data_IF_811416426134
#
_entry.id   IF_811416426134
#
_cell.length_a   1.000
_cell.length_b   1.000
_cell.length_c   1.000
_cell.angle_alpha   90.00
_cell.angle_beta   90.00
_cell.angle_gamma   90.00
#
_symmetry.space_group_name_H-M   'P 1'
#
loop_
_entity.id
_entity.type
_entity.pdbx_description
1 polymer ?
#
# COMPACT_ATOMS: atom_id res chain seq x y z
N UNK A 1 16.25 -33.46 7.88
CA UNK A 1 15.55 -32.63 8.14
C UNK A 1 15.92 -30.93 7.33
N UNK A 2 15.99 -31.12 5.85
CA UNK A 2 16.74 -29.71 5.25
C UNK A 2 15.44 -29.04 5.32
N UNK A 3 16.61 -27.96 5.99
CA UNK A 3 16.05 -26.18 6.19
C UNK A 3 15.96 -25.98 4.44
N UNK A 4 14.96 -25.80 3.92
CA UNK A 4 15.20 -24.57 3.03
C UNK A 4 15.25 -23.25 3.10
N UNK A 5 16.75 -23.11 3.30
CA UNK A 5 16.80 -21.56 3.49
C UNK A 5 16.17 -20.57 2.25
N UNK A 6 15.12 -19.79 2.46
CA UNK A 6 14.51 -19.13 1.17
C UNK A 6 15.41 -18.36 0.63
N UNK A 7 16.13 -18.51 -0.84
CA UNK A 7 17.43 -17.76 -0.92
C UNK A 7 17.05 -15.82 -0.68
N UNK A 8 18.16 -14.96 -0.30
CA UNK A 8 17.91 -13.95 -0.64
C UNK A 8 17.52 -13.43 -1.65
N UNK A 9 17.36 -11.62 -1.74
CA UNK A 9 16.75 -11.28 -3.11
C UNK A 9 17.92 -11.06 -3.95
N UNK A 10 19.40 -10.49 -3.47
CA UNK A 10 20.58 -10.24 -4.29
C UNK A 10 21.01 -11.95 -4.59
N UNK A 11 20.65 -13.16 -4.35
CA UNK A 11 21.06 -14.42 -4.54
C UNK A 11 20.00 -14.80 -5.82
N UNK A 12 19.28 -14.73 -5.82
CA UNK A 12 17.68 -15.22 -7.11
C UNK A 12 18.32 -13.91 -8.14
N UNK A 13 18.86 -12.34 -7.51
CA UNK A 13 18.62 -11.68 -8.76
C UNK A 13 20.24 -12.06 -9.78
N UNK A 14 21.24 -12.77 -8.51
CA UNK A 14 22.42 -13.31 -9.47
C UNK A 14 21.49 -14.79 -10.30
N UNK A 15 21.35 -14.98 -9.38
CA UNK A 15 20.74 -16.33 -10.39
C UNK A 15 20.20 -15.98 -12.07
N UNK A 16 19.18 -14.87 -12.19
CA UNK A 16 18.29 -14.99 -13.40
C UNK A 16 19.24 -14.37 -14.18
N UNK A 17 20.45 -13.42 -13.44
CA UNK A 17 21.04 -12.48 -14.41
C UNK A 17 22.44 -14.30 -15.18
N UNK A 18 22.55 -15.13 -14.44
CA UNK A 18 22.91 -16.09 -14.65
C UNK A 18 22.17 -16.75 -15.87
N UNK A 19 21.08 -16.32 -16.33
CA UNK A 19 20.44 -17.31 -16.82
C UNK A 19 18.80 -18.19 -16.55
N UNK A 20 19.54 -18.19 -15.24
CA UNK A 20 18.19 -19.05 -14.60
C UNK A 20 17.00 -18.46 -14.40
N UNK A 21 16.08 -18.33 -15.36
CA UNK A 21 15.04 -17.91 -15.23
C UNK A 21 13.76 -18.13 -13.95
N UNK A 22 13.92 -19.43 -14.20
CA UNK A 22 13.25 -19.74 -12.64
C UNK A 22 13.28 -18.81 -11.36
N UNK A 23 14.83 -18.30 -11.18
CA UNK A 23 14.66 -17.67 -9.70
C UNK A 23 14.14 -16.58 -9.78
N UNK A 24 13.31 -15.61 -11.04
CA UNK A 24 12.67 -14.74 -11.10
C UNK A 24 11.35 -15.03 -10.32
N UNK A 25 10.76 -16.17 -10.83
CA UNK A 25 9.28 -16.96 -10.56
C UNK A 25 9.50 -16.37 -8.85
N UNK A 26 10.66 -16.94 -7.97
CA UNK A 26 10.47 -16.43 -6.43
C UNK A 26 10.39 -15.09 -6.62
N UNK A 27 11.22 -14.01 -7.22
CA UNK A 27 11.21 -12.66 -6.67
C UNK A 27 9.94 -12.22 -6.95
N UNK A 28 8.89 -12.72 -8.20
CA UNK A 28 7.38 -12.52 -8.46
C UNK A 28 6.53 -13.15 -7.40
N UNK A 29 6.55 -14.26 -6.75
CA UNK A 29 5.91 -14.78 -5.94
C UNK A 29 6.38 -13.72 -4.24
N UNK A 30 7.24 -13.56 -3.88
CA UNK A 30 7.63 -12.76 -2.84
C UNK A 30 7.38 -11.51 -3.34
N UNK A 31 6.73 -10.96 -4.29
CA UNK A 31 6.54 -9.59 -3.97
C UNK A 31 4.94 -8.84 -4.58
N UNK A 32 4.58 -10.00 -5.26
CA UNK A 32 3.43 -9.78 -6.33
C UNK A 32 1.99 -9.30 -5.35
N UNK A 33 2.12 -9.80 -4.47
CA UNK A 33 0.97 -9.14 -3.25
C UNK A 33 1.25 -7.56 -3.38
N UNK A 34 1.94 -6.53 -2.87
CA UNK A 34 3.00 -5.48 -1.67
C UNK A 34 2.70 -5.19 -3.41
N UNK A 35 3.37 -5.15 -4.52
CA UNK A 35 2.87 -4.55 -5.87
C UNK A 35 1.46 -4.28 -6.10
N UNK A 36 0.62 -5.61 -6.36
CA UNK A 36 -0.86 -5.06 -6.16
C UNK A 36 -1.29 -4.24 -5.29
N UNK A 37 -1.34 -4.64 -3.91
CA UNK A 37 -1.82 -3.58 -2.81
C UNK A 37 -1.34 -2.54 -3.14
N UNK A 38 -0.07 -1.98 -3.87
CA UNK A 38 0.30 -0.40 -4.06
C UNK A 38 -0.65 -0.01 -5.04
N UNK A 39 -0.45 -0.47 -5.75
CA UNK A 39 -1.33 0.06 -7.78
C UNK A 39 -2.69 -0.34 -7.75
N UNK A 40 -3.48 -1.04 -6.61
CA UNK A 40 -5.09 -1.06 -6.31
C UNK A 40 -5.23 0.50 -5.30
N UNK A 41 -4.46 0.04 -4.35
CA UNK A 41 -4.46 1.66 -3.16
C UNK A 41 -4.27 3.21 -4.05
N UNK A 42 -3.48 3.16 -5.51
CA UNK A 42 -3.21 4.43 -5.78
C UNK A 42 -4.28 4.43 -7.35
N UNK A 43 -5.18 3.34 -7.77
CA UNK A 43 -5.71 3.75 -8.87
C UNK A 43 -7.28 3.37 -8.69
N UNK A 44 -7.22 2.52 -7.76
CA UNK A 44 -9.06 2.10 -7.05
C UNK A 44 -9.84 1.47 -7.75
N UNK A 45 -8.93 0.57 -8.92
CA UNK A 45 -9.47 -0.10 -10.14
C UNK A 45 -8.54 -1.53 -10.06
N UNK A 46 -9.33 -2.59 -9.65
CA UNK A 46 -8.43 -3.75 -9.76
C UNK A 46 -7.93 -4.39 -11.03
N UNK A 47 -8.68 -3.89 -12.25
CA UNK A 47 -7.91 -4.12 -13.57
C UNK A 47 -6.75 -3.41 -13.78
N UNK A 48 -6.80 -2.27 -13.79
CA UNK A 48 -5.51 -1.31 -13.82
C UNK A 48 -4.40 -2.00 -12.54
N UNK A 49 -5.11 -2.13 -11.44
CA UNK A 49 -3.76 -2.97 -10.34
C UNK A 49 -2.63 -3.86 -10.84
N UNK A 50 -3.94 -4.79 -11.46
CA UNK A 50 -3.94 -5.70 -11.97
C UNK A 50 -2.44 -6.03 -13.45
N UNK A 51 -3.09 -5.00 -14.23
CA UNK A 51 -1.91 -4.56 -15.30
C UNK A 51 -1.00 -4.22 -14.82
N UNK A 52 -1.01 -2.75 -14.06
CA UNK A 52 0.55 -2.48 -13.42
C UNK A 52 1.53 -3.71 -12.63
N UNK A 53 0.35 -4.88 -11.97
CA UNK A 53 1.69 -5.56 -11.39
C UNK A 53 2.16 -6.71 -12.07
N UNK A 54 1.35 -6.82 -13.29
CA UNK A 54 2.70 -7.46 -14.48
C UNK A 54 3.47 -6.79 -15.32
N UNK A 55 3.11 -5.64 -15.46
CA UNK A 55 3.55 -4.68 -16.52
C UNK A 55 4.88 -3.87 -15.20
N UNK A 56 4.60 -4.13 -13.94
CA UNK A 56 6.17 -4.33 -12.96
C UNK A 56 7.22 -4.73 -13.50
N UNK A 57 6.41 -6.69 -13.35
CA UNK A 57 7.35 -7.71 -13.33
C UNK A 57 8.38 -7.91 -14.25
N UNK A 58 7.51 -7.36 -15.41
CA UNK A 58 8.20 -7.93 -17.10
C UNK A 58 8.88 -6.46 -17.17
N UNK A 59 8.70 -4.89 -16.49
CA UNK A 59 9.78 -4.28 -16.35
C UNK A 59 10.72 -4.32 -16.07
N UNK A 60 10.59 -4.91 -14.59
CA UNK A 60 11.57 -5.24 -13.67
C UNK A 60 12.63 -6.22 -14.31
N UNK A 61 12.37 -7.92 -14.49
CA UNK A 61 12.78 -8.36 -15.64
C UNK A 61 13.98 -7.89 -16.63
N UNK A 62 13.10 -6.92 -17.23
CA UNK A 62 14.05 -6.51 -18.44
C UNK A 62 14.68 -5.54 -18.16
N UNK A 63 14.60 -4.80 -17.23
CA UNK A 63 15.92 -3.77 -16.54
C UNK A 63 16.30 -4.46 -15.12
N UNK A 64 16.75 -5.57 -15.34
CA UNK A 64 16.98 -6.00 -13.66
C UNK A 64 18.37 -6.07 -14.02
N UNK A 65 19.02 -5.71 -14.84
CA UNK A 65 21.36 -5.50 -15.38
C UNK A 65 20.78 -4.32 -14.91
N UNK A 66 20.07 -3.10 -14.10
CA UNK A 66 20.20 -1.85 -14.11
C UNK A 66 20.39 -1.70 -12.50
N UNK A 67 19.89 -2.73 -11.76
CA UNK A 67 19.80 -2.90 -10.46
C UNK A 67 21.03 -2.67 -9.85
N UNK A 68 21.66 -2.25 -8.94
CA UNK A 68 22.69 -1.51 -8.19
C UNK A 68 22.83 -2.32 -6.90
N UNK A 69 22.02 -2.98 -6.29
CA UNK A 69 22.14 -3.35 -5.11
C UNK A 69 20.81 -2.87 -4.20
N UNK A 70 21.20 -2.88 -2.52
CA UNK A 70 20.01 -2.42 -1.70
C UNK A 70 18.98 -2.93 -1.54
N UNK A 71 17.65 -2.62 -1.26
CA UNK A 71 16.42 -2.94 -1.50
C UNK A 71 15.86 -3.42 -2.61
N UNK A 72 15.85 -4.64 -3.01
CA UNK A 72 14.82 -5.00 -4.33
C UNK A 72 13.54 -4.56 -4.26
N UNK A 73 13.05 -4.87 -3.12
CA UNK A 73 11.49 -4.58 -3.11
C UNK A 73 11.08 -2.79 -2.96
N UNK A 74 12.25 -1.87 -2.80
CA UNK A 74 12.03 -0.68 -2.93
C UNK A 74 12.18 -0.09 -4.44
N UNK A 75 13.13 -1.17 -4.61
CA UNK A 75 13.55 -0.56 -6.23
C UNK A 75 12.29 -1.02 -7.34
N UNK A 76 11.69 -1.86 -6.98
CA UNK A 76 10.46 -2.70 -7.49
C UNK A 76 9.07 -2.02 -7.65
N UNK A 77 8.92 -1.38 -6.02
CA UNK A 77 7.94 -0.42 -5.70
C UNK A 77 8.42 0.89 -6.86
N UNK A 78 9.60 0.78 -7.23
CA UNK A 78 9.22 2.79 -7.51
C UNK A 78 9.11 2.20 -8.83
N UNK A 79 9.54 1.00 -9.43
CA UNK A 79 8.90 0.86 -11.21
C UNK A 79 7.11 0.44 -11.02
N UNK A 80 6.65 0.11 -9.89
CA UNK A 80 5.15 0.20 -9.81
C UNK A 80 4.98 1.61 -9.65
N UNK A 81 5.01 2.47 -8.77
CA UNK A 81 4.89 3.49 -8.22
C UNK A 81 4.72 4.36 -10.00
N UNK A 82 5.70 4.95 -10.07
CA UNK A 82 6.14 5.54 -11.41
C UNK A 82 4.95 5.03 -12.70
N UNK A 83 4.98 3.86 -12.95
CA UNK A 83 3.67 3.60 -13.75
C UNK A 83 2.02 3.74 -12.99
N UNK A 84 2.07 3.59 -11.90
CA UNK A 84 0.54 3.96 -11.52
C UNK A 84 0.30 5.11 -11.36
N UNK A 85 0.89 6.03 -11.18
CA UNK A 85 1.34 7.55 -11.37
C UNK A 85 1.11 7.73 -13.01
N UNK A 86 1.71 7.42 -13.85
CA UNK A 86 1.49 7.42 -15.54
C UNK A 86 -0.08 7.21 -15.96
N UNK A 87 -0.53 6.34 -15.39
CA UNK A 87 -1.79 6.02 -15.49
C UNK A 87 -2.73 6.72 -14.66
N UNK A 88 -2.62 7.22 -13.46
CA UNK A 88 -3.14 8.24 -12.94
C UNK A 88 -3.34 9.77 -13.89
N UNK A 89 -1.95 10.32 -13.92
CA UNK A 89 -1.92 11.37 -15.08
C UNK A 89 -2.47 11.12 -16.19
N UNK A 90 -2.53 9.95 -16.99
CA UNK A 90 -2.91 10.12 -18.26
C UNK A 90 -4.73 9.94 -17.60
N UNK A 91 -5.13 9.56 -17.13
CA UNK A 91 -6.56 9.36 -16.50
C UNK A 91 -7.22 10.52 -16.61
N UNK A 92 -6.13 11.36 -15.76
CA UNK A 92 -6.84 13.19 -15.52
C UNK A 92 -6.19 13.80 -16.66
N UNK A 93 -5.64 13.69 -17.70
CA UNK A 93 -5.33 14.29 -19.19
C UNK A 93 -6.89 14.45 -19.91
N UNK A 94 -7.09 12.86 -20.67
CA UNK A 94 -8.77 12.35 -20.93
C UNK A 94 -9.88 12.15 -20.08
N UNK A 95 -10.57 13.34 -20.06
CA UNK A 95 -12.25 13.22 -19.06
C UNK A 95 -12.56 12.69 -20.40
N UNK A 96 -13.03 10.96 -19.74
CA UNK A 96 -13.90 10.46 -20.42
C UNK A 96 -14.91 11.13 -20.85
N UNK A 97 -15.09 11.00 -22.33
CA UNK A 97 -16.57 10.96 -22.29
C UNK A 97 -17.55 9.56 -22.28
N UNK A 98 -17.70 9.28 -21.03
CA UNK A 98 -19.26 8.73 -20.85
C UNK A 98 -18.79 8.02 -19.61
N UNK A 99 -20.05 8.09 -18.41
CA UNK A 99 -20.91 7.43 -18.06
C UNK A 99 -20.27 7.18 -16.52
N UNK A 100 -20.94 7.37 -15.36
CA UNK A 100 -20.98 6.78 -13.70
C UNK A 100 -19.34 7.04 -13.17
N UNK A 101 -19.21 7.94 -13.02
CA UNK A 101 -18.12 8.50 -11.87
C UNK A 101 -19.58 8.66 -10.34
N UNK A 102 -20.40 8.72 -10.83
CA UNK A 102 -21.37 8.43 -9.53
C UNK A 102 -22.26 6.90 -9.35
N UNK A 103 -21.42 6.29 -8.63
CA UNK A 103 -21.43 5.16 -8.18
C UNK A 103 -20.40 4.02 -8.55
N UNK A 104 -18.93 4.59 -8.34
CA UNK A 104 -18.34 3.45 -7.82
C UNK A 104 -18.47 3.09 -6.78
N UNK A 105 -19.07 1.57 -6.61
CA UNK A 105 -19.12 0.84 -5.26
C UNK A 105 -18.01 0.57 -4.64
N UNK A 106 -17.24 1.41 -3.50
CA UNK A 106 -16.11 1.66 -2.87
C UNK A 106 -15.99 0.34 -2.28
N UNK A 107 -16.41 -0.71 -2.88
CA UNK A 107 -16.86 -1.69 -2.31
C UNK A 107 -15.21 -2.88 -2.83
N UNK A 108 -13.95 -2.24 -2.44
CA UNK A 108 -12.64 -3.06 -2.72
C UNK A 108 -12.59 -3.59 -1.47
N UNK A 109 -12.87 -4.59 -0.65
CA UNK A 109 -12.40 -5.54 0.07
C UNK A 109 -10.79 -5.51 0.54
N UNK A 110 -11.03 -4.64 1.74
CA UNK A 110 -9.56 -4.21 1.62
C UNK A 110 -9.02 -4.85 3.62
N UNK A 111 -9.45 -6.63 3.55
CA UNK A 111 -9.38 -7.36 4.86
C UNK A 111 -8.15 -7.99 4.31
N UNK A 112 -7.14 -8.50 4.62
CA UNK A 112 -6.10 -9.16 5.00
C UNK A 112 -6.38 -9.37 6.59
N UNK A 113 -7.28 -10.50 5.93
CA UNK A 113 -7.97 -11.55 7.64
C UNK A 113 -7.26 -11.37 8.58
N UNK A 114 -7.16 -10.85 10.05
CA UNK A 114 -7.10 -12.32 11.20
C UNK A 114 -8.43 -11.84 11.72
N UNK A 115 -8.62 -13.43 12.57
CA UNK A 115 -9.42 -13.78 13.58
C UNK A 115 -11.28 -13.20 13.48
N UNK A 116 -11.97 -14.29 14.21
CA UNK A 116 -13.48 -13.84 13.86
C UNK A 116 -13.92 -12.92 14.85
N UNK A 117 -14.53 -11.83 13.97
CA UNK A 117 -14.46 -10.48 14.87
C UNK A 117 -16.00 -10.43 14.76
N UNK A 118 -16.69 -9.96 15.47
CA UNK A 118 -18.17 -9.90 15.56
C UNK A 118 -18.99 -9.36 14.23
N UNK A 119 -20.08 -9.65 13.62
CA UNK A 119 -20.26 -9.04 12.68
C UNK A 119 -20.76 -7.53 12.53
N UNK A 120 -21.11 -7.32 13.63
CA UNK A 120 -21.19 -5.74 13.89
C UNK A 120 -19.60 -5.07 14.05
N UNK A 121 -18.35 -5.89 14.07
CA UNK A 121 -17.16 -5.24 14.57
C UNK A 121 -16.95 -5.15 13.02
N UNK A 122 -16.65 -6.27 12.71
CA UNK A 122 -16.51 -5.96 11.01
C UNK A 122 -17.40 -5.05 10.41
N UNK A 123 -18.79 -4.33 10.55
CA UNK A 123 -19.38 -3.67 9.70
C UNK A 123 -18.68 -2.12 9.98
N UNK A 124 -18.63 -1.76 11.54
CA UNK A 124 -18.07 -0.55 11.62
C UNK A 124 -16.65 -0.74 11.31
N UNK A 125 -15.26 -1.45 11.37
CA UNK A 125 -14.33 -1.04 10.81
C UNK A 125 -14.36 -0.86 9.01
N UNK A 126 -15.64 -1.45 8.22
CA UNK A 126 -15.40 -1.71 7.36
C UNK A 126 -16.18 -0.21 6.71
N UNK A 127 -16.98 0.41 7.68
CA UNK A 127 -17.47 1.85 7.22
C UNK A 127 -16.26 3.21 7.53
N UNK A 128 -15.39 2.68 8.81
CA UNK A 128 -14.59 3.61 9.17
C UNK A 128 -13.35 3.52 7.94
N UNK A 129 -12.88 1.92 7.47
CA UNK A 129 -11.89 1.85 6.22
C UNK A 129 -12.47 2.96 4.79
N UNK A 130 -14.15 3.06 4.78
CA UNK A 130 -14.48 3.77 3.53
C UNK A 130 -14.35 5.48 3.94
N UNK A 131 -14.53 5.70 4.63
CA UNK A 131 -13.87 7.51 5.28
C UNK A 131 -12.73 7.07 5.20
N UNK A 132 -12.06 6.39 5.53
CA UNK A 132 -10.09 6.79 5.32
C UNK A 132 -10.24 6.82 4.06
N UNK A 133 -10.66 5.82 3.24
CA UNK A 133 -10.03 5.99 1.89
C UNK A 133 -10.60 7.44 1.46
N UNK A 134 -11.90 7.81 1.15
CA UNK A 134 -12.16 8.84 1.17
C UNK A 134 -11.70 9.84 1.17
N UNK A 135 -11.51 10.01 2.82
CA UNK A 135 -10.12 10.82 3.33
C UNK A 135 -9.08 11.48 2.78
N UNK A 136 -8.83 10.04 2.56
CA UNK A 136 -7.08 9.75 1.52
C UNK A 136 -7.57 10.26 0.19
N UNK A 137 -8.50 9.87 -0.80
CA UNK A 137 -8.72 10.75 -1.94
C UNK A 137 -8.62 12.06 -2.18
N UNK A 138 -9.26 12.38 -0.78
CA UNK A 138 -9.23 14.32 -0.96
C UNK A 138 -7.60 14.90 -0.89
N UNK A 139 -6.63 14.23 -0.29
CA UNK A 139 -5.01 14.52 -0.33
C UNK A 139 -4.71 15.24 -1.70
N UNK A 140 -3.74 15.74 -1.59
CA UNK A 140 -2.71 16.39 -3.06
C UNK A 140 -1.96 14.56 -2.87
N UNK A 141 -2.08 14.53 -4.72
CA UNK A 141 -1.52 13.25 -5.04
C UNK A 141 -0.25 12.69 -4.07
N UNK A 142 0.32 13.49 -4.00
CA UNK A 142 2.02 13.79 -3.33
C UNK A 142 2.19 12.90 -2.03
N UNK A 143 0.92 14.35 -1.11
CA UNK A 143 1.01 13.49 0.29
C UNK A 143 -0.17 12.15 0.75
N UNK A 144 -0.94 12.25 -0.48
CA UNK A 144 -2.03 10.45 -0.58
C UNK A 144 -0.82 9.59 -0.26
N UNK A 145 0.20 9.80 -1.24
CA UNK A 145 0.81 8.59 -1.60
C UNK A 145 1.57 8.22 -0.62
N UNK A 146 2.39 9.25 0.19
CA UNK A 146 3.19 9.13 1.48
C UNK A 146 2.68 9.00 1.90
N UNK A 147 1.44 9.17 2.75
CA UNK A 147 0.63 8.40 3.51
C UNK A 147 0.31 7.05 3.07
N UNK A 148 0.28 6.64 1.84
CA UNK A 148 -0.45 5.13 1.85
C UNK A 148 0.92 4.39 1.71
N UNK A 149 1.97 5.04 1.39
CA UNK A 149 2.94 3.91 1.89
C UNK A 149 3.86 4.25 3.13
N UNK A 150 3.82 5.00 4.15
CA UNK A 150 4.14 5.23 5.50
C UNK A 150 3.09 3.95 6.12
N UNK A 151 1.89 4.60 6.10
CA UNK A 151 0.96 4.48 7.35
C UNK A 151 0.06 3.20 7.24
N UNK A 152 0.15 2.29 5.48
CA UNK A 152 -1.16 1.56 5.32
C UNK A 152 0.12 0.69 4.71
N UNK A 153 1.38 0.66 3.84
CA UNK A 153 1.99 -0.41 3.66
C UNK A 153 3.20 -0.30 4.65
N UNK A 154 3.30 0.40 5.42
CA UNK A 154 4.60 0.40 6.69
C UNK A 154 6.24 0.62 6.08
N UNK A 155 6.05 0.70 5.08
CA UNK A 155 7.45 1.52 3.99
C UNK A 155 8.29 2.53 5.61
N UNK A 156 9.54 2.44 5.42
CA UNK A 156 10.12 3.13 6.24
C UNK A 156 10.57 4.78 5.18
N UNK A 157 11.13 5.56 6.21
CA UNK A 157 10.76 7.28 4.85
C UNK A 157 11.93 6.81 3.90
N UNK A 158 13.03 6.24 4.29
CA UNK A 158 14.43 5.92 3.08
C UNK A 158 13.45 4.91 1.96
N UNK A 159 12.80 4.10 2.49
CA UNK A 159 12.46 3.34 1.30
C UNK A 159 11.27 4.34 0.37
N UNK A 160 10.70 5.37 1.55
CA UNK A 160 9.49 5.74 0.41
C UNK A 160 10.53 6.95 -0.24
N UNK A 161 11.46 7.57 0.46
CA UNK A 161 12.43 8.28 -1.01
C UNK A 161 12.84 8.16 -1.89
N UNK A 162 13.62 6.42 -1.56
CA UNK A 162 13.95 5.68 -2.66
C UNK A 162 12.84 5.31 -4.29
N UNK A 163 11.37 5.00 -3.31
CA UNK A 163 10.18 4.89 -4.22
C UNK A 163 9.64 5.51 -5.16
N UNK A 164 9.76 7.14 -4.65
CA UNK A 164 8.63 8.13 -4.68
C UNK A 164 10.49 9.22 -5.67
N UNK A 165 11.73 9.08 -5.46
CA UNK A 165 12.39 9.41 -5.82
C UNK A 165 12.84 10.81 -5.65
N UNK A 166 12.10 11.60 -4.38
CA UNK A 166 12.41 12.80 -3.21
C UNK A 166 12.88 12.48 -2.33
N UNK A 167 13.70 13.67 -1.87
CA UNK A 167 14.61 13.62 -0.50
C UNK A 167 14.15 13.32 0.83
N UNK A 168 14.41 12.65 1.93
CA UNK A 168 14.16 12.12 2.96
C UNK A 168 12.94 13.22 3.65
N UNK A 169 13.67 14.88 3.51
CA UNK A 169 12.61 15.72 4.09
C UNK A 169 11.80 16.01 3.19
N UNK A 170 11.53 15.37 1.74
CA UNK A 170 10.06 16.36 1.17
C UNK A 170 9.08 15.19 1.73
N UNK A 171 9.97 13.53 1.69
CA UNK A 171 8.87 12.72 2.63
C UNK A 171 8.32 12.71 3.82
N UNK A 172 9.39 13.58 5.21
CA UNK A 172 8.77 13.79 6.38
C UNK A 172 8.09 15.50 6.20
N UNK A 173 8.46 16.26 4.99
CA UNK A 173 6.98 17.03 5.39
C UNK A 173 6.02 16.82 4.34
N UNK A 174 5.78 15.94 3.45
CA UNK A 174 4.86 15.51 2.62
C UNK A 174 3.96 15.15 4.12
N UNK A 175 4.44 13.62 4.15
CA UNK A 175 3.73 12.70 5.05
C UNK A 175 2.98 13.31 6.47
N UNK A 176 3.81 14.74 7.51
CA UNK A 176 3.15 15.55 8.23
C UNK A 176 2.10 16.39 7.36
N UNK A 177 2.23 16.63 6.93
CA UNK A 177 1.00 17.77 6.02
C UNK A 177 -0.16 17.05 5.49
N UNK A 178 0.22 15.82 4.81
CA UNK A 178 -0.80 14.76 4.57
C UNK A 178 -2.01 14.16 5.77
N UNK A 179 -0.99 13.76 7.32
CA UNK A 179 -1.59 12.87 8.09
C UNK A 179 -2.70 14.65 8.70
N UNK A 180 -1.51 15.77 8.84
CA UNK A 180 -2.81 16.69 9.56
C UNK A 180 -4.22 17.61 8.81
N UNK A 181 -3.83 17.13 7.24
CA UNK A 181 -4.89 17.76 5.95
C UNK A 181 -6.07 16.62 6.34
N UNK A 182 -5.44 14.97 6.49
CA UNK A 182 -6.29 14.07 6.27
C UNK A 182 -6.99 13.67 8.12
N UNK A 183 -6.55 14.37 8.99
CA UNK A 183 -7.00 14.52 10.38
C UNK A 183 -8.53 15.21 10.58
N UNK A 184 -8.07 16.77 9.92
CA UNK A 184 -8.94 18.02 9.58
C UNK A 184 -10.20 17.29 8.67
N UNK A 185 -10.38 16.34 7.42
CA UNK A 185 -10.66 15.94 6.82
C UNK A 185 -12.04 14.86 7.61
N UNK A 186 -11.22 14.27 8.12
CA UNK A 186 -11.92 13.19 8.86
C UNK A 186 -12.68 13.90 10.43
N UNK A 187 -11.88 14.94 10.85
CA UNK A 187 -12.36 15.28 11.41
C UNK A 187 -13.20 16.82 11.26
N UNK A 188 -13.84 16.53 10.40
CA UNK A 188 -14.81 17.67 9.52
C UNK A 188 -16.15 17.04 9.42
N UNK A 189 -16.44 15.77 9.66
CA UNK A 189 -17.58 14.68 9.39
C UNK A 189 -18.18 13.40 10.81
N UNK A 190 -18.85 14.44 11.45
CA UNK A 190 -19.84 13.60 12.48
C UNK A 190 -19.48 12.10 13.20
N UNK A 191 -19.80 11.72 11.87
CA UNK A 191 -20.06 10.10 11.81
C UNK A 191 -18.41 9.50 11.82
N UNK A 192 -17.64 9.96 10.90
CA UNK A 192 -16.15 10.04 11.08
C UNK A 192 -15.83 9.88 12.78
N UNK A 193 -16.23 11.05 13.64
CA UNK A 193 -15.07 11.24 14.63
C UNK A 193 -15.41 10.09 15.25
N UNK A 194 -17.46 9.97 15.45
CA UNK A 194 -17.75 9.00 16.59
C UNK A 194 -16.74 7.48 15.91
N UNK A 195 -16.70 7.13 14.86
CA UNK A 195 -16.40 5.83 14.65
C UNK A 195 -14.63 5.49 15.47
N UNK A 196 -13.87 7.06 14.71
CA UNK A 196 -12.56 6.93 15.40
C UNK A 196 -12.52 6.59 16.80
N UNK A 197 -13.46 7.70 17.67
CA UNK A 197 -13.29 7.43 19.28
C UNK A 197 -13.70 5.96 19.07
N UNK A 198 -14.52 5.22 18.80
CA UNK A 198 -14.95 3.90 19.47
C UNK A 198 -14.14 2.83 19.03
N UNK A 199 -13.47 3.09 17.65
CA UNK A 199 -11.70 2.29 17.42
C UNK A 199 -10.67 3.01 18.54
N UNK A 200 -10.59 3.74 19.04
CA UNK A 200 -9.67 4.42 19.86
C UNK A 200 -9.73 3.99 21.32
N UNK A 201 -11.34 3.66 21.56
CA UNK A 201 -11.28 3.41 23.15
C UNK A 201 -11.15 1.89 22.94
N UNK A 202 -12.19 1.21 21.81
CA UNK A 202 -11.76 -0.51 21.79
C UNK A 202 -9.77 -0.71 22.01
N UNK A 203 -9.44 0.45 20.91
CA UNK A 203 -7.58 0.11 20.97
C UNK A 203 -6.68 0.25 22.00
N UNK A 204 -7.50 1.02 23.04
CA UNK A 204 -6.82 1.63 24.35
C UNK A 204 -7.74 0.08 25.28
N UNK A 205 -8.76 -0.47 24.96
CA UNK A 205 -9.41 -1.56 26.33
C UNK A 205 -8.88 -3.22 25.94
N UNK A 206 -7.48 -3.08 24.71
CA UNK A 206 -7.12 -4.08 24.76
C UNK A 206 -6.34 -5.13 25.54
N UNK A 207 -6.20 -6.21 25.93
CA UNK A 207 -6.56 -6.83 27.08
C UNK A 207 -4.53 -6.61 28.23
N UNK A 208 -5.40 -5.62 28.97
CA UNK A 208 -4.57 -5.79 30.04
C UNK A 208 -4.23 -6.82 30.35
N UNK A 209 -2.95 -7.08 30.84
CA UNK A 209 -2.53 -8.37 31.51
C UNK A 209 -3.09 -8.92 32.45
N UNK A 210 -3.89 -9.95 32.27
CA UNK A 210 -3.85 -11.32 33.57
C UNK A 210 -2.55 -11.76 33.96
N UNK A 211 -1.60 -10.81 34.38
CA UNK A 211 -0.51 -10.99 35.35
C UNK A 211 -0.77 -11.67 36.64
N UNK A 212 -0.95 -12.32 37.37
CA UNK A 212 -0.69 -12.64 38.91
C UNK A 212 -2.44 -12.95 40.10
N UNK A 213 -2.83 -13.97 39.50
CA UNK A 213 -3.25 -14.40 41.26
C UNK A 213 -2.56 -15.96 40.91
N UNK A 214 -1.48 -16.42 41.41
CA UNK A 214 -1.14 -17.04 43.18
C UNK A 214 -2.27 -17.73 43.66
N UNK A 215 -1.73 -19.31 42.93
CA UNK A 215 -1.80 -20.68 43.99
C UNK A 215 -0.96 -21.52 43.29
#
# INVERSE_FOLDING_TARGET
>A
MNVHLDPSDDALIQAVRSGELAAFNLLVERYQRSVYAVALRLLHDRYLAEDITQETFLRAYTSLDDYRGGSFRAWLLRIAHNRALDVLRSMQRRPATSLDLAGSDFGVRWSVEPAPVSPVEHATRDELWRRLEAGLAMLPEDQRITVILSDVEGFSYEEIAAITGVSLGTVKSRLSRGRARLRAILAADESSRELLEGFLRQANDGPSERSSGSE
#
